data_IF_838987370077
#
_entry.id   IF_838987370077
#
_cell.length_a   1.000
_cell.length_b   1.000
_cell.length_c   1.000
_cell.angle_alpha   90.00
_cell.angle_beta   90.00
_cell.angle_gamma   90.00
#
_symmetry.space_group_name_H-M   'P 1'
#
loop_
_entity.id
_entity.type
_entity.pdbx_description
1 polymer ?
#
# COMPACT_ATOMS: atom_id res chain seq x y z
N UNK A 1 -29.87 -3.14 21.77
CA UNK A 1 -28.81 -2.57 21.56
C UNK A 1 -27.56 -3.30 20.67
N UNK A 2 -27.21 -3.27 19.74
CA UNK A 2 -26.03 -3.80 19.12
C UNK A 2 -24.99 -2.82 19.09
N UNK A 3 -23.83 -3.19 20.05
CA UNK A 3 -22.22 -2.61 19.71
C UNK A 3 -21.58 -3.09 18.75
N UNK A 4 -21.38 -1.81 17.81
CA UNK A 4 -20.19 -2.30 17.07
C UNK A 4 -18.82 -2.47 16.99
N UNK A 5 -17.85 -3.53 17.00
CA UNK A 5 -17.14 -3.84 17.90
C UNK A 5 -15.69 -2.43 17.56
N UNK A 6 -15.73 -1.59 18.50
CA UNK A 6 -14.92 -0.89 18.39
C UNK A 6 -13.29 -1.46 18.08
N UNK A 7 -12.73 -2.50 18.20
CA UNK A 7 -11.60 -2.69 17.57
C UNK A 7 -11.04 -2.53 16.03
N UNK A 8 -12.51 -2.33 15.02
CA UNK A 8 -12.17 -2.05 13.63
C UNK A 8 -12.12 -0.44 13.46
N UNK A 9 -12.55 0.44 14.49
CA UNK A 9 -11.90 2.01 14.09
C UNK A 9 -11.47 2.12 14.76
N UNK A 10 -10.59 2.00 15.60
CA UNK A 10 -9.02 2.33 15.61
C UNK A 10 -7.66 2.35 14.80
N UNK A 11 -7.92 2.15 13.55
CA UNK A 11 -6.84 2.49 12.28
C UNK A 11 -6.13 3.86 13.12
N UNK A 12 -5.54 3.70 13.42
CA UNK A 12 -4.45 5.03 14.20
C UNK A 12 -4.26 6.00 13.17
N UNK A 13 -5.30 6.79 13.05
CA UNK A 13 -5.78 7.58 11.96
C UNK A 13 -5.11 9.17 13.23
N UNK A 14 -3.80 9.70 12.94
CA UNK A 14 -3.57 10.90 13.33
C UNK A 14 -3.95 11.90 12.91
N UNK A 15 -4.64 13.17 13.88
CA UNK A 15 -5.51 14.24 13.58
C UNK A 15 -5.58 14.61 12.43
N UNK A 16 -4.82 14.29 11.31
CA UNK A 16 -4.80 14.70 10.14
C UNK A 16 -5.24 13.60 9.45
N UNK A 17 -6.32 12.49 9.86
CA UNK A 17 -6.80 11.57 9.05
C UNK A 17 -5.55 10.76 7.80
N UNK A 18 -4.25 10.71 8.79
CA UNK A 18 -3.17 9.81 7.73
C UNK A 18 -3.27 8.96 8.70
N UNK A 19 -2.80 7.63 7.73
CA UNK A 19 -2.43 6.55 8.59
C UNK A 19 -0.86 7.03 9.44
N UNK A 20 -0.19 5.81 10.02
CA UNK A 20 1.14 6.38 10.36
C UNK A 20 2.12 5.42 9.13
N UNK A 21 1.44 4.91 8.19
CA UNK A 21 2.45 4.54 6.72
C UNK A 21 2.18 5.48 5.73
N UNK A 22 1.41 5.88 5.80
CA UNK A 22 0.75 7.20 5.07
C UNK A 22 2.02 8.25 5.25
N UNK A 23 2.54 8.62 6.73
CA UNK A 23 2.93 9.73 7.50
C UNK A 23 4.81 9.60 7.10
N UNK A 24 4.87 7.68 7.23
CA UNK A 24 6.05 7.44 6.57
C UNK A 24 6.68 7.86 5.48
N UNK A 25 5.73 7.58 4.57
CA UNK A 25 6.39 8.70 2.85
C UNK A 25 6.64 9.64 3.29
N UNK A 26 5.48 10.55 3.60
CA UNK A 26 6.25 12.34 4.07
C UNK A 26 7.15 12.21 4.40
N UNK A 27 7.95 11.15 5.22
CA UNK A 27 9.25 11.67 5.78
C UNK A 27 9.85 11.22 5.40
N UNK A 28 10.15 9.69 4.35
CA UNK A 28 10.84 9.73 3.05
C UNK A 28 10.91 10.79 1.96
N UNK A 29 10.33 11.19 1.21
CA UNK A 29 9.87 11.97 0.16
C UNK A 29 10.01 13.60 1.00
N UNK A 30 10.00 14.05 2.14
CA UNK A 30 10.41 15.67 2.63
C UNK A 30 11.82 15.91 2.52
N UNK A 31 12.78 15.59 2.78
CA UNK A 31 14.41 15.21 2.23
C UNK A 31 14.69 15.89 1.30
N UNK A 32 14.05 14.76 -0.28
CA UNK A 32 14.33 14.88 -1.24
C UNK A 32 13.70 15.99 -1.48
N UNK A 33 12.30 16.62 -1.59
CA UNK A 33 11.85 17.59 -2.12
C UNK A 33 12.48 18.66 -1.64
N UNK A 34 12.76 18.79 -0.35
CA UNK A 34 13.79 20.04 0.23
C UNK A 34 15.06 20.39 0.05
N UNK A 35 15.90 18.94 -0.48
CA UNK A 35 16.77 19.06 -1.04
C UNK A 35 16.91 19.94 -2.56
N UNK A 36 15.68 19.06 -3.46
CA UNK A 36 15.61 19.40 -4.94
C UNK A 36 14.77 21.27 -4.81
N UNK A 37 14.48 21.85 -4.05
CA UNK A 37 14.08 23.13 -3.98
C UNK A 37 14.65 23.98 -3.28
N UNK A 38 15.55 23.68 -2.25
CA UNK A 38 16.30 24.60 -1.53
C UNK A 38 17.99 24.30 -1.65
N UNK A 39 18.11 23.16 -1.50
CA UNK A 39 19.47 23.27 -1.97
C UNK A 39 20.36 22.80 -3.33
N UNK A 40 19.71 22.77 -4.47
CA UNK A 40 19.54 22.53 -5.63
C UNK A 40 20.61 24.11 -6.59
N UNK A 41 21.59 23.79 -6.75
CA UNK A 41 22.11 24.98 -7.52
C UNK A 41 21.81 25.34 -8.87
N UNK A 42 20.24 25.10 -9.20
CA UNK A 42 19.53 25.29 -10.50
C UNK A 42 18.42 26.50 -10.48
N UNK A 43 18.24 26.99 -12.18
CA UNK A 43 17.56 28.17 -11.62
C UNK A 43 15.72 27.17 -11.21
N UNK A 44 15.56 28.52 -10.75
CA UNK A 44 13.62 27.86 -10.03
C UNK A 44 13.16 27.63 -10.62
N UNK A 45 12.55 27.09 -11.76
CA UNK A 45 11.58 26.66 -13.06
C UNK A 45 12.41 25.02 -13.13
N UNK A 46 13.66 24.84 -13.19
CA UNK A 46 14.12 23.64 -13.38
C UNK A 46 13.78 23.01 -11.46
N UNK A 47 14.42 23.60 -10.47
CA UNK A 47 13.27 23.03 -9.25
C UNK A 47 12.72 22.72 -9.04
N UNK A 48 11.61 23.46 -9.35
CA UNK A 48 10.07 23.51 -9.58
C UNK A 48 9.56 22.04 -9.93
N UNK A 49 10.24 21.57 -11.55
CA UNK A 49 9.95 20.93 -12.62
C UNK A 49 10.23 19.70 -11.77
N UNK A 50 11.57 19.54 -11.40
CA UNK A 50 12.19 18.42 -10.50
C UNK A 50 11.68 18.10 -9.24
N UNK A 51 11.23 18.70 -9.20
CA UNK A 51 10.36 18.63 -7.56
C UNK A 51 8.81 18.10 -7.74
N UNK A 52 8.40 18.61 -8.91
CA UNK A 52 7.16 17.56 -8.99
C UNK A 52 7.08 16.05 -9.22
N UNK A 53 7.97 15.55 -9.54
CA UNK A 53 8.48 14.41 -9.83
C UNK A 53 8.33 13.04 -8.03
N UNK A 54 8.71 13.68 -6.91
CA UNK A 54 8.81 13.56 -5.73
C UNK A 54 7.16 13.37 -5.24
N UNK A 55 6.99 14.89 -5.78
CA UNK A 55 5.24 15.35 -4.97
C UNK A 55 4.41 14.34 -5.06
N UNK A 56 4.62 13.93 -6.89
CA UNK A 56 3.62 12.95 -7.06
C UNK A 56 3.76 11.87 -7.00
N UNK A 57 4.91 11.58 -6.97
CA UNK A 57 4.95 9.87 -5.92
C UNK A 57 4.74 9.83 -4.98
N UNK A 58 5.02 11.31 -3.70
CA UNK A 58 4.56 10.99 -2.34
C UNK A 58 3.41 11.07 -2.28
N UNK A 59 2.49 11.80 -3.32
CA UNK A 59 1.05 11.66 -2.91
C UNK A 59 0.14 10.37 -3.91
N UNK A 60 0.98 9.65 -4.55
CA UNK A 60 0.41 8.44 -5.33
C UNK A 60 0.35 7.55 -3.40
N UNK A 61 1.63 7.43 -3.19
CA UNK A 61 2.30 6.22 -2.06
C UNK A 61 1.02 6.32 -0.94
N UNK A 62 0.97 8.29 -0.38
CA UNK A 62 0.45 8.66 1.20
C UNK A 62 -1.55 8.33 0.13
N UNK A 63 -1.84 8.82 -0.42
CA UNK A 63 -3.28 9.05 -0.97
C UNK A 63 -4.12 7.31 -1.41
N UNK A 64 -3.11 6.93 -2.50
CA UNK A 64 -3.85 6.25 -3.44
C UNK A 64 -3.25 4.77 -3.07
N UNK A 65 -2.59 4.69 -1.80
CA UNK A 65 -2.24 3.50 -1.47
C UNK A 65 -1.72 2.46 -2.56
N UNK A 66 -0.40 3.06 -3.39
CA UNK A 66 0.20 2.59 -4.48
C UNK A 66 0.96 1.44 -4.33
N UNK A 67 1.54 1.50 -3.45
CA UNK A 67 2.16 0.25 -2.55
C UNK A 67 1.19 -0.97 -2.82
N UNK A 68 0.35 -0.67 -2.53
CA UNK A 68 -0.95 -2.23 -2.93
C UNK A 68 -1.12 -2.41 -4.51
N UNK A 69 -1.03 -1.15 -5.23
CA UNK A 69 -1.80 -1.05 -7.01
C UNK A 69 0.16 -2.26 -7.03
N UNK A 70 1.12 -1.69 -6.71
CA UNK A 70 2.69 -1.83 -7.18
C UNK A 70 2.66 -3.65 -7.02
N UNK A 71 1.61 -3.89 -5.56
CA UNK A 71 2.37 -5.43 -5.41
C UNK A 71 1.14 -5.84 -6.33
N UNK A 72 -0.08 -5.93 -5.81
CA UNK A 72 -1.45 -6.28 -7.30
C UNK A 72 -0.81 -6.13 -8.38
N UNK A 73 -0.51 -5.25 -9.41
CA UNK A 73 0.19 -5.28 -10.64
C UNK A 73 1.30 -6.37 -10.99
N UNK A 74 2.34 -6.61 -9.64
CA UNK A 74 3.55 -7.08 -9.71
C UNK A 74 3.03 -8.67 -9.95
N UNK A 75 2.65 -8.84 -9.20
CA UNK A 75 1.28 -10.28 -8.78
C UNK A 75 0.86 -10.79 -9.67
N UNK A 76 0.08 -9.89 -10.57
CA UNK A 76 -0.59 -10.04 -12.05
C UNK A 76 0.46 -9.92 -12.94
N UNK A 77 1.73 -9.48 -13.35
CA UNK A 77 2.32 -9.23 -14.34
C UNK A 77 3.22 -11.11 -14.16
N UNK A 78 3.28 -11.56 -12.91
CA UNK A 78 4.11 -12.94 -12.18
C UNK A 78 3.56 -13.96 -12.76
N UNK A 79 2.30 -13.93 -12.28
CA UNK A 79 0.79 -15.00 -12.72
C UNK A 79 0.45 -14.82 -13.89
N UNK A 80 0.46 -13.72 -14.47
CA UNK A 80 -0.21 -13.99 -16.16
C UNK A 80 0.23 -15.18 -16.81
N UNK A 81 1.32 -15.48 -16.83
CA UNK A 81 1.81 -16.93 -17.42
C UNK A 81 1.79 -17.97 -17.02
N UNK A 82 1.42 -18.01 -15.66
CA UNK A 82 1.18 -19.16 -14.75
C UNK A 82 -0.14 -19.86 -15.27
N UNK A 83 -0.39 -20.68 -16.33
CA UNK A 83 -2.12 -21.17 -16.86
C UNK A 83 -1.75 -22.55 -15.60
N UNK A 84 -1.06 -22.99 -15.02
CA UNK A 84 -1.26 -23.76 -14.15
C UNK A 84 -1.20 -23.57 -12.73
N UNK A 85 -2.87 -23.92 -12.17
CA UNK A 85 -3.31 -23.85 -10.60
C UNK A 85 -2.13 -24.43 -9.66
N UNK A 86 -2.05 -25.52 -9.75
CA UNK A 86 -0.48 -26.15 -8.66
C UNK A 86 0.49 -24.87 -8.52
N UNK A 87 0.59 -24.21 -9.55
CA UNK A 87 2.23 -23.07 -9.32
C UNK A 87 1.88 -21.72 -8.87
N UNK A 88 0.50 -21.64 -9.25
CA UNK A 88 -0.39 -20.79 -8.58
C UNK A 88 -0.39 -20.64 -6.99
N UNK A 89 -0.84 -22.29 -6.46
CA UNK A 89 -0.53 -22.52 -5.28
C UNK A 89 0.52 -22.00 -4.04
N UNK A 90 1.76 -22.47 -4.75
CA UNK A 90 2.86 -22.71 -4.78
C UNK A 90 3.14 -21.62 -4.77
N UNK A 91 3.50 -20.17 -5.84
CA UNK A 91 3.67 -19.44 -5.50
C UNK A 91 2.92 -17.73 -4.74
N UNK A 92 2.02 -18.45 -4.17
CA UNK A 92 1.35 -17.42 -3.07
C UNK A 92 1.93 -17.95 -1.42
N UNK A 93 2.45 -18.97 -1.49
CA UNK A 93 2.77 -19.93 -0.23
C UNK A 93 1.43 -20.25 0.86
N UNK A 94 0.58 -20.45 -0.03
CA UNK A 94 -0.78 -20.98 0.67
C UNK A 94 -1.06 -22.70 0.58
N UNK A 95 0.10 -22.92 1.58
CA UNK A 95 0.47 -23.85 2.48
C UNK A 95 -0.59 -24.38 3.40
N UNK A 96 -1.58 -24.89 3.34
CA UNK A 96 -2.93 -25.35 4.44
C UNK A 96 -3.28 -24.37 5.14
N UNK A 97 -4.25 -23.66 4.27
CA UNK A 97 -5.98 -23.28 4.52
C UNK A 97 -6.46 -24.64 4.61
N UNK A 98 -5.81 -25.17 6.54
CA UNK A 98 -6.96 -25.89 7.07
C UNK A 98 -8.38 -25.67 6.52
N UNK A 99 -9.03 -27.10 6.02
CA UNK A 99 -10.78 -26.46 6.08
C UNK A 99 -11.47 -26.33 7.51
N UNK A 100 -11.85 -24.64 7.90
CA UNK A 100 -12.16 -24.74 9.18
C UNK A 100 -13.70 -23.88 8.90
N UNK A 101 -13.92 -24.16 7.19
CA UNK A 101 -15.51 -23.93 7.07
C UNK A 101 -16.47 -24.85 6.30
N UNK A 102 -16.96 -25.97 7.26
CA UNK A 102 -17.84 -27.11 6.48
C UNK A 102 -18.12 -27.65 7.55
N UNK A 103 -18.14 -27.18 8.73
CA UNK A 103 -19.07 -28.12 10.28
C UNK A 103 -20.16 -27.00 10.50
N UNK A 104 -20.88 -26.64 9.96
CA UNK A 104 -21.94 -25.94 9.76
C UNK A 104 -23.01 -27.27 9.91
N UNK A 105 -24.02 -28.06 10.95
CA UNK A 105 -25.23 -28.17 11.00
C UNK A 105 -25.57 -29.40 10.34
N UNK A 106 -25.15 -31.15 10.51
CA UNK A 106 -26.11 -31.71 10.00
C UNK A 106 -25.73 -32.58 11.60
N UNK A 107 -26.99 -32.31 12.25
CA UNK A 107 -27.08 -33.85 13.37
C UNK A 107 -28.42 -33.33 14.02
N UNK A 108 -29.36 -33.48 13.32
CA UNK A 108 -30.08 -34.83 14.00
C UNK A 108 -30.35 -34.65 15.27
#
# INVERSE_FOLDING_TARGET
>A
MYEIPQQLEYKEKIVFGLTFGQLFYALVFFPIVFSLLFKLKAPLEIRIFLTMFPIILATGFMFFDLSIHLKNWYTWFKLRELKDPEKIKQAFGIGNIKEVFFEDDKKK
#
